data_IF_010520856431
#
_entry.id   IF_010520856431
#
_cell.length_a   1.000
_cell.length_b   1.000
_cell.length_c   1.000
_cell.angle_alpha   90.00
_cell.angle_beta   90.00
_cell.angle_gamma   90.00
#
_symmetry.space_group_name_H-M   'P 1'
#
loop_
_entity.id
_entity.type
_entity.pdbx_description
1 polymer ?
#
# COMPACT_ATOMS: atom_id res chain seq x y z
N UNK A 1 14.71 -11.11 7.99
CA UNK A 1 14.28 -10.18 8.81
C UNK A 1 14.70 -8.79 8.34
N UNK A 2 13.92 -8.14 7.67
CA UNK A 2 14.30 -7.20 6.86
C UNK A 2 13.04 -6.25 6.04
N UNK A 3 12.44 -7.32 4.83
CA UNK A 3 11.37 -6.51 4.08
C UNK A 3 9.92 -6.23 4.82
N UNK A 4 9.80 -6.87 5.30
CA UNK A 4 8.24 -6.38 6.50
C UNK A 4 8.46 -5.16 7.25
N UNK A 5 9.44 -4.53 7.75
CA UNK A 5 9.32 -3.16 7.98
C UNK A 5 10.00 -2.21 7.25
N UNK A 6 10.43 -2.49 5.80
CA UNK A 6 10.48 -1.07 5.29
C UNK A 6 8.93 -1.25 4.11
N UNK A 7 8.08 -2.46 4.17
CA UNK A 7 6.94 -2.11 3.70
C UNK A 7 5.96 -1.24 4.88
N UNK A 8 6.31 -1.79 5.80
CA UNK A 8 5.68 -1.19 7.07
C UNK A 8 6.15 0.56 6.88
N UNK A 9 7.22 1.40 6.64
CA UNK A 9 7.80 2.36 7.10
C UNK A 9 7.08 2.88 5.41
N UNK A 10 6.65 2.40 4.31
CA UNK A 10 6.21 2.73 2.90
C UNK A 10 4.56 3.22 3.22
N UNK A 11 3.76 2.09 4.75
CA UNK A 11 2.04 2.59 4.64
C UNK A 11 2.50 3.53 5.58
N UNK A 12 2.80 3.33 6.37
CA UNK A 12 3.15 4.47 7.66
C UNK A 12 3.46 5.96 6.58
N UNK A 13 3.88 5.98 5.79
CA UNK A 13 4.37 7.19 5.24
C UNK A 13 3.53 8.22 4.01
N UNK A 14 2.73 7.03 4.13
CA UNK A 14 1.42 7.37 3.29
C UNK A 14 1.52 6.89 1.33
N UNK A 15 2.54 6.28 1.19
CA UNK A 15 3.15 5.79 0.08
C UNK A 15 2.26 5.03 -0.43
N UNK A 16 1.60 4.10 -0.20
CA UNK A 16 0.91 3.57 -0.24
C UNK A 16 -0.72 3.12 0.26
N UNK A 17 -1.75 3.18 -1.10
CA UNK A 17 -3.10 3.51 -0.52
C UNK A 17 -3.68 2.23 -0.65
N UNK A 18 -4.55 1.47 0.18
CA UNK A 18 -4.95 0.09 0.42
C UNK A 18 -6.68 0.23 0.41
N UNK A 19 -7.00 0.23 -0.92
CA UNK A 19 -8.86 -0.37 -0.94
C UNK A 19 -8.90 -1.72 -1.06
N UNK A 20 -10.09 -1.46 -0.34
CA UNK A 20 -10.77 -3.11 -0.09
C UNK A 20 -12.19 -2.61 -0.94
N UNK A 21 -12.16 -3.82 -1.54
CA UNK A 21 -13.48 -3.91 -2.39
C UNK A 21 -14.45 -5.07 -1.73
N UNK A 22 -15.61 -4.40 -1.06
CA UNK A 22 -16.75 -5.26 0.23
C UNK A 22 -17.47 -6.12 -0.97
N UNK A 23 -17.05 -7.05 -2.24
CA UNK A 23 -17.66 -7.69 -3.06
C UNK A 23 -17.23 -9.15 -2.66
N UNK A 24 -17.95 -10.42 -3.08
CA UNK A 24 -17.53 -11.64 -3.27
C UNK A 24 -16.68 -11.92 -3.98
N UNK A 25 -15.69 -12.64 -4.23
CA UNK A 25 -14.85 -12.81 -3.23
C UNK A 25 -14.32 -11.48 -2.72
N UNK A 26 -13.58 -11.36 -1.70
CA UNK A 26 -13.07 -10.30 -0.95
C UNK A 26 -11.99 -10.16 -1.59
N UNK A 27 -11.65 -8.64 -2.40
CA UNK A 27 -10.50 -7.90 -3.05
C UNK A 27 -9.90 -6.76 -2.33
N UNK A 28 -8.29 -7.01 -1.82
CA UNK A 28 -8.03 -6.09 -1.26
C UNK A 28 -6.65 -5.35 -2.50
N UNK A 29 -6.79 -4.45 -2.90
CA UNK A 29 -5.42 -3.84 -3.88
C UNK A 29 -4.91 -3.22 -3.23
N UNK A 30 -3.20 -3.07 -3.28
CA UNK A 30 -2.18 -2.02 -3.04
C UNK A 30 -2.08 -1.32 -3.75
N UNK A 31 -2.02 0.27 -4.21
CA UNK A 31 -1.76 0.88 -5.35
C UNK A 31 -0.51 1.99 -4.55
N UNK A 32 0.27 2.68 -5.62
CA UNK A 32 0.93 3.49 -5.07
C UNK A 32 -0.01 4.80 -4.79
N UNK A 33 0.21 5.49 -4.10
CA UNK A 33 0.20 6.58 -3.47
C UNK A 33 0.38 7.85 -4.37
N UNK A 34 -0.17 9.13 -4.41
CA UNK A 34 0.31 10.06 -5.07
C UNK A 34 1.60 10.67 -4.54
N UNK A 35 2.03 10.33 -3.34
CA UNK A 35 3.67 10.83 -2.85
C UNK A 35 4.36 9.77 -3.59
N UNK A 36 3.90 8.20 -3.11
CA UNK A 36 4.69 6.91 -4.34
C UNK A 36 5.19 6.92 -5.44
N UNK A 37 4.05 7.69 -6.30
CA UNK A 37 4.35 7.84 -7.85
C UNK A 37 5.30 9.39 -8.06
N UNK A 38 5.47 9.80 -7.02
CA UNK A 38 6.21 11.17 -7.16
C UNK A 38 7.75 11.06 -6.72
N UNK A 39 8.24 9.84 -5.66
CA UNK A 39 9.61 9.28 -5.59
C UNK A 39 9.92 8.83 -6.34
N UNK A 40 9.61 7.78 -7.41
CA UNK A 40 9.70 7.13 -8.76
C UNK A 40 10.24 8.16 -9.54
#
# INVERSE_FOLDING_TARGET
MQLSRQLKALEEDGLIIRTEYAKIPPKVEYSLSDIGMKVY
#
